data_IF_415816427069
#
_entry.id   IF_415816427069
#
_cell.length_a   1.000
_cell.length_b   1.000
_cell.length_c   1.000
_cell.angle_alpha   90.00
_cell.angle_beta   90.00
_cell.angle_gamma   90.00
#
_symmetry.space_group_name_H-M   'P 1'
#
loop_
_entity.id
_entity.type
_entity.pdbx_description
1 polymer ?
#
# COMPACT_ATOMS: atom_id res chain seq x y z
N UNK A 1 -47.60 -16.93 -15.81
CA UNK A 1 -46.57 -17.57 -14.64
C UNK A 1 -45.34 -17.19 -15.29
N UNK A 2 -45.20 -17.62 -16.28
CA UNK A 2 -43.42 -17.60 -17.37
C UNK A 2 -43.07 -16.73 -17.14
N UNK A 3 -43.84 -15.26 -17.14
CA UNK A 3 -43.50 -13.71 -17.62
C UNK A 3 -42.96 -13.14 -16.65
N UNK A 4 -43.23 -13.62 -15.30
CA UNK A 4 -42.80 -13.28 -14.23
C UNK A 4 -41.62 -13.27 -13.71
N UNK A 5 -41.31 -14.71 -14.30
CA UNK A 5 -40.07 -15.73 -13.57
C UNK A 5 -38.73 -14.87 -14.48
N UNK A 6 -39.23 -14.70 -15.73
CA UNK A 6 -37.97 -13.73 -16.48
C UNK A 6 -37.87 -12.52 -16.32
N UNK A 7 -38.83 -11.86 -15.80
CA UNK A 7 -38.53 -10.85 -15.44
C UNK A 7 -37.70 -10.35 -14.14
N UNK A 8 -38.00 -11.64 -13.06
CA UNK A 8 -37.09 -12.11 -11.76
C UNK A 8 -35.46 -12.30 -12.23
N UNK A 9 -34.98 -13.14 -13.33
CA UNK A 9 -34.13 -13.96 -13.91
C UNK A 9 -33.36 -12.39 -14.36
N UNK A 10 -33.67 -11.78 -15.17
CA UNK A 10 -33.61 -10.69 -15.79
C UNK A 10 -33.22 -9.25 -14.82
N UNK A 11 -33.60 -8.95 -13.87
CA UNK A 11 -33.38 -8.41 -13.02
C UNK A 11 -32.29 -9.05 -11.80
N UNK A 12 -31.94 -10.01 -11.24
CA UNK A 12 -30.47 -10.63 -10.93
C UNK A 12 -29.50 -10.29 -11.28
N UNK A 13 -29.04 -10.05 -12.59
CA UNK A 13 -27.85 -10.42 -13.57
C UNK A 13 -27.47 -8.74 -13.60
N UNK A 14 -28.76 -7.40 -13.67
CA UNK A 14 -27.89 -5.89 -13.05
C UNK A 14 -27.36 -5.49 -12.03
N UNK A 15 -27.34 -6.25 -10.80
CA UNK A 15 -26.78 -5.87 -9.87
C UNK A 15 -25.04 -6.43 -9.23
N UNK A 16 -24.52 -7.28 -10.21
CA UNK A 16 -23.28 -7.51 -10.45
C UNK A 16 -22.39 -6.53 -10.68
N UNK A 17 -22.82 -5.64 -11.77
CA UNK A 17 -21.90 -4.26 -12.30
C UNK A 17 -21.80 -3.35 -11.31
N UNK A 18 -23.09 -3.23 -10.28
CA UNK A 18 -22.66 -1.92 -9.73
C UNK A 18 -22.30 -1.94 -8.38
N UNK A 19 -21.01 -2.69 -7.95
CA UNK A 19 -20.20 -2.29 -7.02
C UNK A 19 -19.17 -1.81 -7.83
N UNK A 20 -19.24 0.01 -7.24
CA UNK A 20 -18.26 0.46 -7.04
C UNK A 20 -17.08 0.47 -6.18
N UNK A 21 -16.04 0.10 -7.25
CA UNK A 21 -14.19 -0.04 -7.16
C UNK A 21 -13.97 1.12 -6.49
N UNK A 22 -13.62 0.75 -5.37
CA UNK A 22 -12.92 1.77 -4.05
C UNK A 22 -10.86 0.80 -4.22
N UNK A 23 -10.64 1.28 -4.70
CA UNK A 23 -8.92 1.10 -4.78
C UNK A 23 -8.93 1.80 -3.17
N UNK A 24 -7.88 0.69 -2.29
CA UNK A 24 -7.44 1.22 -1.14
C UNK A 24 -6.58 1.90 -1.79
N UNK A 25 -6.42 3.67 -1.23
CA UNK A 25 -5.21 4.25 -1.42
C UNK A 25 -4.35 3.85 -0.58
N UNK A 26 -2.70 3.93 -0.70
CA UNK A 26 -1.65 3.60 0.16
C UNK A 26 -1.42 5.40 -0.34
N UNK A 27 -0.73 5.86 0.83
CA UNK A 27 0.10 6.87 1.21
C UNK A 27 1.32 6.42 1.90
N UNK A 28 2.11 5.86 1.21
CA UNK A 28 3.23 5.47 1.37
C UNK A 28 4.53 6.23 1.64
N UNK A 29 5.40 5.22 2.55
CA UNK A 29 7.04 6.35 2.91
C UNK A 29 8.02 5.49 2.99
N UNK A 30 9.03 5.91 2.48
CA UNK A 30 10.45 4.70 2.55
C UNK A 30 11.23 5.65 3.61
N UNK A 31 11.38 3.62 4.46
CA UNK A 31 11.91 3.85 5.64
C UNK A 31 13.11 3.06 5.93
N UNK A 32 14.39 4.08 5.67
CA UNK A 32 15.58 3.82 5.37
C UNK A 32 16.25 3.26 6.81
N UNK A 33 16.62 2.23 6.91
CA UNK A 33 17.47 1.76 7.67
C UNK A 33 18.43 2.62 8.40
N UNK A 34 18.86 2.88 9.87
CA UNK A 34 19.60 3.26 10.21
C UNK A 34 20.32 2.78 11.20
N UNK A 35 21.50 2.95 11.83
CA UNK A 35 22.08 2.30 12.51
C UNK A 35 21.43 1.93 14.13
N UNK A 36 20.31 3.10 14.36
CA UNK A 36 19.69 2.82 15.56
C UNK A 36 18.28 1.84 15.27
N UNK A 37 18.02 1.01 16.27
CA UNK A 37 16.78 0.92 16.14
C UNK A 37 15.31 1.61 16.30
N UNK A 38 14.20 1.12 15.34
CA UNK A 38 13.06 1.97 15.15
C UNK A 38 12.42 1.31 16.55
N UNK A 39 11.84 3.44 16.98
CA UNK A 39 10.84 3.36 17.86
C UNK A 39 9.75 4.23 17.68
N UNK A 40 8.99 3.88 18.56
CA UNK A 40 7.64 4.67 18.62
C UNK A 40 7.74 5.69 18.17
N UNK A 41 8.55 6.50 18.50
CA UNK A 41 8.26 8.17 18.45
C UNK A 41 8.99 8.30 16.84
N UNK A 42 9.21 7.38 16.15
CA UNK A 42 9.61 7.43 14.50
C UNK A 42 8.44 6.78 14.16
N UNK A 43 7.22 6.06 14.51
CA UNK A 43 6.26 5.76 13.47
C UNK A 43 5.06 7.01 14.67
N UNK A 44 5.13 7.20 15.27
CA UNK A 44 4.22 8.56 15.90
C UNK A 44 4.07 9.67 14.51
N UNK A 45 5.60 9.99 14.38
CA UNK A 45 5.99 10.28 13.30
C UNK A 45 5.49 10.23 12.30
N UNK A 46 5.14 9.24 11.29
CA UNK A 46 4.48 8.51 10.45
C UNK A 46 3.10 8.54 10.27
N UNK A 47 2.54 8.72 11.68
CA UNK A 47 1.03 8.95 11.67
C UNK A 47 0.71 10.56 11.27
N UNK A 48 1.06 11.03 12.01
CA UNK A 48 1.09 12.81 11.87
C UNK A 48 0.89 12.95 10.48
N UNK A 49 1.95 12.41 9.45
CA UNK A 49 1.97 12.66 8.26
C UNK A 49 0.98 11.83 7.25
N UNK A 50 -0.50 10.87 8.13
CA UNK A 50 -1.03 10.27 7.23
C UNK A 50 -0.62 9.01 6.46
N UNK A 51 0.55 8.42 6.87
CA UNK A 51 0.95 7.55 6.19
C UNK A 51 0.64 6.32 6.54
N UNK A 52 0.03 5.25 5.50
CA UNK A 52 -0.74 3.96 5.91
C UNK A 52 0.09 2.68 5.91
N UNK A 53 1.08 3.10 4.84
CA UNK A 53 1.92 1.69 4.62
C UNK A 53 3.88 2.43 4.71
N UNK A 54 4.48 1.59 4.95
CA UNK A 54 6.38 2.08 4.76
C UNK A 54 6.86 0.96 4.37
N UNK A 55 7.74 1.01 3.44
CA UNK A 55 8.93 0.13 2.90
C UNK A 55 9.90 0.74 3.77
N UNK A 56 10.63 -0.77 4.11
CA UNK A 56 11.45 -0.82 4.87
C UNK A 56 12.73 -1.04 3.66
N UNK A 57 13.80 0.08 3.69
CA UNK A 57 15.17 -0.18 3.00
C UNK A 57 16.45 -0.42 3.72
N UNK A 58 17.10 -1.34 3.77
CA UNK A 58 18.55 -1.28 4.01
C UNK A 58 19.11 0.24 3.59
N UNK A 59 20.08 0.40 4.51
CA UNK A 59 21.13 1.63 4.00
C UNK A 59 22.25 0.94 3.56
N UNK A 60 22.60 1.44 2.04
CA UNK A 60 24.04 1.04 1.70
C UNK A 60 24.78 2.24 1.14
N UNK A 61 25.73 2.27 1.96
CA UNK A 61 27.05 2.91 1.47
C UNK A 61 28.15 3.21 0.35
N UNK A 62 28.57 3.57 -0.15
CA UNK A 62 30.07 3.68 -0.92
C UNK A 62 30.90 4.53 -0.93
N UNK A 63 32.08 3.71 -0.15
CA UNK A 63 33.45 4.64 0.27
C UNK A 63 33.86 5.79 -0.36
N UNK A 64 34.64 4.61 -1.72
CA UNK A 64 34.62 5.13 -2.95
C UNK A 64 34.31 5.38 -3.93
N UNK A 65 34.66 6.30 -4.66
CA UNK A 65 33.55 6.18 -5.94
C UNK A 65 34.71 5.65 -7.12
N UNK A 66 35.83 5.39 -7.09
CA UNK A 66 36.57 4.76 -8.34
C UNK A 66 36.56 3.03 -8.09
N UNK A 67 36.01 3.01 -6.44
CA UNK A 67 36.29 1.39 -6.59
C UNK A 67 34.58 1.42 -5.34
N UNK A 68 33.34 1.04 -6.33
CA UNK A 68 32.44 1.23 -5.95
C UNK A 68 31.72 -0.06 -5.18
N UNK A 69 32.27 -0.41 -3.88
CA UNK A 69 31.68 -1.23 -3.04
C UNK A 69 30.99 -1.15 -2.41
N UNK A 70 29.30 -1.72 -2.55
CA UNK A 70 28.53 -1.36 -1.64
C UNK A 70 28.65 -2.07 -0.58
N UNK A 71 28.33 -0.87 1.06
CA UNK A 71 28.31 -2.03 2.40
C UNK A 71 26.99 -1.54 3.24
N UNK A 72 26.75 -2.44 3.83
CA UNK A 72 25.35 -2.24 4.39
C UNK A 72 25.49 -2.16 5.97
#
# INVERSE_FOLDING_TARGET
MMKSLFLTFLFLFMGCAAISYKPLKYNGVSFVASRDSIANTDVESLLKINANAAAVMPFGYIRQLDHPTIAF
#
